data_IF_242256807861
#
_entry.id   IF_242256807861
#
_cell.length_a   1.000
_cell.length_b   1.000
_cell.length_c   1.000
_cell.angle_alpha   90.00
_cell.angle_beta   90.00
_cell.angle_gamma   90.00
#
_symmetry.space_group_name_H-M   'P 1'
#
loop_
_entity.id
_entity.type
_entity.pdbx_description
1 polymer ?
#
# COMPACT_ATOMS: atom_id res chain seq x y z
N UNK A 1 4.19 17.09 9.78
CA UNK A 1 4.18 16.35 11.15
C UNK A 1 4.61 15.25 9.71
N UNK A 2 5.89 14.50 10.71
CA UNK A 2 6.23 13.14 9.70
C UNK A 2 5.46 12.17 11.11
N UNK A 3 4.97 11.00 10.42
CA UNK A 3 4.28 9.71 10.43
C UNK A 3 5.43 9.00 10.82
N UNK A 4 5.45 7.78 11.58
CA UNK A 4 5.64 6.85 11.82
C UNK A 4 5.27 5.25 11.77
N UNK A 5 5.34 4.56 10.99
CA UNK A 5 4.73 3.21 11.11
C UNK A 5 5.85 2.33 11.03
N UNK A 6 5.70 1.27 12.36
CA UNK A 6 6.30 0.25 12.63
C UNK A 6 5.87 -0.98 11.78
N UNK A 7 6.31 -2.13 10.61
CA UNK A 7 6.31 -3.37 10.57
C UNK A 7 6.81 -4.41 11.49
N UNK A 8 6.09 -4.83 11.75
CA UNK A 8 6.98 -5.97 12.57
C UNK A 8 5.83 -7.19 12.75
N UNK A 9 6.63 -8.39 13.35
CA UNK A 9 5.82 -9.76 13.29
C UNK A 9 4.72 -9.31 14.87
N UNK A 10 3.24 -10.16 14.32
CA UNK A 10 2.09 -10.18 15.16
C UNK A 10 2.57 -10.37 16.33
N UNK A 11 3.61 -11.27 16.78
CA UNK A 11 3.83 -11.39 18.26
C UNK A 11 4.54 -10.12 19.26
N UNK A 12 5.21 -9.03 18.38
CA UNK A 12 5.46 -7.83 18.97
C UNK A 12 4.54 -6.69 18.55
N UNK A 13 3.59 -6.67 17.95
CA UNK A 13 2.34 -5.58 17.66
C UNK A 13 2.28 -4.50 18.35
N UNK A 14 1.91 -5.25 20.14
CA UNK A 14 1.51 -4.73 21.16
C UNK A 14 2.71 -4.05 21.69
N UNK A 15 4.14 -4.48 21.51
CA UNK A 15 4.93 -3.66 22.31
C UNK A 15 5.47 -2.23 21.64
N UNK A 16 5.44 -2.54 19.98
CA UNK A 16 6.03 -1.58 18.56
C UNK A 16 4.91 -0.42 18.94
N UNK A 17 3.70 -1.02 18.24
CA UNK A 17 2.25 -0.17 18.06
C UNK A 17 2.09 1.15 18.78
N UNK A 18 2.00 1.02 20.30
CA UNK A 18 2.55 2.10 20.86
C UNK A 18 3.37 3.05 20.50
N UNK A 19 4.40 3.48 19.82
CA UNK A 19 5.01 4.17 19.17
C UNK A 19 5.10 4.80 17.96
N UNK A 20 3.78 3.81 17.02
CA UNK A 20 3.42 4.95 16.01
C UNK A 20 2.56 6.18 15.89
N UNK A 21 2.35 6.67 15.17
CA UNK A 21 1.74 7.80 14.38
C UNK A 21 1.30 7.21 13.35
N UNK A 22 1.63 6.53 13.08
CA UNK A 22 0.44 5.97 11.78
C UNK A 22 0.42 4.26 11.83
N UNK A 23 -0.47 3.33 11.27
CA UNK A 23 -0.33 2.22 11.05
C UNK A 23 -0.45 1.96 9.82
N UNK A 24 0.80 0.70 9.18
CA UNK A 24 0.91 0.26 7.76
C UNK A 24 0.19 -1.34 7.94
N UNK A 25 -0.52 -1.68 7.56
CA UNK A 25 -1.60 -2.81 7.68
C UNK A 25 -1.50 -3.74 6.53
N UNK A 26 -0.77 -5.25 6.29
CA UNK A 26 -0.18 -5.42 5.78
C UNK A 26 -1.31 -6.32 5.06
N UNK A 27 -2.12 -6.70 3.87
CA UNK A 27 -2.85 -7.46 3.55
C UNK A 27 -3.29 -8.73 3.60
N UNK A 28 -1.76 -9.29 3.21
CA UNK A 28 -1.30 -10.72 3.42
C UNK A 28 -1.86 -11.43 4.94
N UNK A 29 -1.58 -10.73 6.01
CA UNK A 29 -1.39 -11.18 7.13
C UNK A 29 -2.76 -10.60 7.70
N UNK A 30 -3.60 -9.81 7.23
CA UNK A 30 -4.95 -9.70 7.44
C UNK A 30 -5.57 -10.99 7.26
N UNK A 31 -5.37 -11.50 6.00
CA UNK A 31 -6.20 -12.66 5.32
C UNK A 31 -5.34 -13.96 6.20
N UNK A 32 -4.04 -14.07 6.51
CA UNK A 32 -3.54 -15.02 6.94
C UNK A 32 -3.22 -15.63 8.76
N UNK A 33 -3.29 -14.41 9.31
CA UNK A 33 -2.97 -14.36 10.44
C UNK A 33 -4.02 -13.42 11.62
N UNK A 34 -4.87 -14.55 12.20
CA UNK A 34 -6.46 -14.07 12.83
C UNK A 34 -5.82 -13.02 14.33
N UNK A 35 -4.32 -13.02 14.50
CA UNK A 35 -4.63 -12.46 16.14
C UNK A 35 -3.97 -10.95 15.31
N UNK A 36 -3.11 -11.08 14.23
CA UNK A 36 -2.71 -9.47 13.74
C UNK A 36 -3.96 -8.86 13.14
N UNK A 37 -5.03 -9.70 12.55
CA UNK A 37 -6.24 -8.83 12.24
C UNK A 37 -7.09 -8.79 13.17
N UNK A 38 -7.29 -9.47 13.90
CA UNK A 38 -8.00 -8.71 15.98
C UNK A 38 -7.12 -8.01 16.43
N UNK A 39 -5.95 -7.77 16.36
CA UNK A 39 -5.07 -6.69 16.51
C UNK A 39 -5.28 -5.28 15.94
N UNK A 40 -5.28 -4.93 15.09
CA UNK A 40 -5.90 -3.73 14.12
C UNK A 40 -7.43 -3.57 14.03
N UNK A 41 -8.24 -4.27 14.13
CA UNK A 41 -9.61 -4.35 14.30
C UNK A 41 -10.24 -3.81 15.81
N UNK A 42 -9.10 -4.21 16.84
CA UNK A 42 -9.17 -3.87 18.24
C UNK A 42 -8.60 -2.24 18.39
N UNK A 43 -7.47 -2.26 17.68
CA UNK A 43 -6.57 -0.75 17.87
C UNK A 43 -7.73 0.39 17.61
N UNK A 44 -7.66 0.85 18.56
CA UNK A 44 -8.34 2.30 18.71
C UNK A 44 -7.59 3.41 19.42
N UNK A 45 -6.24 3.92 18.74
CA UNK A 45 -5.58 5.08 19.58
C UNK A 45 -5.56 6.17 18.42
N UNK A 46 -6.18 6.01 18.08
CA UNK A 46 -6.74 7.67 17.01
C UNK A 46 -5.67 8.12 15.64
N UNK A 47 -4.48 7.11 15.63
CA UNK A 47 -3.76 6.95 14.75
C UNK A 47 -3.96 6.91 13.55
N UNK A 48 -4.06 6.95 11.99
CA UNK A 48 -4.29 6.87 11.06
C UNK A 48 -4.17 5.34 10.57
N UNK A 49 -4.87 4.46 9.94
CA UNK A 49 -4.53 2.75 9.16
C UNK A 49 -4.32 3.21 7.64
N UNK A 50 -3.47 2.65 7.35
CA UNK A 50 -3.65 2.81 5.75
C UNK A 50 -3.21 1.14 5.43
N UNK A 51 -4.25 0.43 4.85
CA UNK A 51 -4.24 -0.84 4.44
C UNK A 51 -3.48 -1.23 3.11
N UNK A 52 -2.19 -1.57 3.32
CA UNK A 52 -1.26 -1.80 2.49
C UNK A 52 -1.90 -3.34 1.67
N UNK A 53 -1.64 -3.25 0.39
CA UNK A 53 -2.30 -4.01 -0.85
C UNK A 53 -0.92 -5.74 -0.64
N UNK A 54 0.09 -5.50 -0.43
CA UNK A 54 0.75 -6.57 -0.36
C UNK A 54 1.43 -6.72 -1.39
N UNK A 55 1.70 -5.80 -2.27
CA UNK A 55 2.25 -6.29 -3.63
C UNK A 55 3.07 -6.63 -4.19
N UNK A 56 4.44 -6.58 -2.86
CA UNK A 56 6.03 -7.14 -2.99
C UNK A 56 5.80 -8.55 -2.66
N UNK A 57 4.91 -8.90 -1.60
CA UNK A 57 4.77 -10.44 -1.06
C UNK A 57 4.34 -10.84 -2.36
N UNK A 58 2.97 -10.57 -2.81
CA UNK A 58 2.31 -11.01 -3.98
C UNK A 58 3.77 -11.20 -5.06
N UNK A 59 4.19 -10.00 -5.64
CA UNK A 59 5.27 -10.35 -6.59
C UNK A 59 5.94 -11.36 -6.05
N UNK A 60 6.67 -11.48 -5.35
CA UNK A 60 7.57 -12.60 -4.43
C UNK A 60 6.91 -13.95 -4.56
N UNK A 61 6.16 -13.83 -4.59
CA UNK A 61 5.41 -15.10 -4.58
C UNK A 61 4.64 -15.70 -6.16
N UNK A 62 4.77 -15.37 -6.92
CA UNK A 62 4.08 -14.87 -7.97
C UNK A 62 2.48 -15.21 -8.05
N UNK A 63 2.13 -14.66 -6.97
CA UNK A 63 1.03 -14.51 -6.77
C UNK A 63 0.18 -12.93 -7.28
N UNK A 64 -1.46 -13.33 -7.88
CA UNK A 64 -2.07 -12.19 -8.06
C UNK A 64 -2.44 -10.94 -6.96
N UNK A 65 -2.33 -9.78 -7.57
CA UNK A 65 -2.71 -8.96 -6.68
C UNK A 65 -4.11 -9.24 -6.55
N UNK A 66 -4.70 -8.42 -5.12
CA UNK A 66 -5.37 -8.94 -4.03
C UNK A 66 -6.90 -7.97 -5.02
N UNK A 67 -8.12 -8.34 -5.08
CA UNK A 67 -8.89 -8.06 -6.05
C UNK A 67 -9.75 -6.78 -4.89
N UNK A 68 -10.20 -5.71 -5.80
CA UNK A 68 -10.56 -4.82 -5.16
C UNK A 68 -11.92 -4.93 -3.56
N UNK A 69 -12.29 -5.80 -4.09
CA UNK A 69 -13.71 -6.21 -2.74
C UNK A 69 -13.15 -6.57 -1.73
N UNK A 70 -11.85 -7.45 -1.79
CA UNK A 70 -10.95 -8.51 -0.61
C UNK A 70 -10.60 -7.23 0.03
N UNK A 71 -9.77 -6.30 -0.71
CA UNK A 71 -9.14 -5.17 0.00
C UNK A 71 -9.94 -3.88 0.21
N UNK A 72 -11.05 -3.97 0.03
CA UNK A 72 -12.34 -3.34 0.81
C UNK A 72 -13.10 -4.18 2.26
N UNK A 73 -13.22 -5.23 1.82
CA UNK A 73 -13.16 -6.18 3.33
C UNK A 73 -12.39 -6.33 4.14
N UNK A 74 -11.07 -6.28 3.97
CA UNK A 74 -9.90 -6.30 4.83
C UNK A 74 -9.64 -4.74 5.73
N UNK A 75 -9.77 -4.00 4.77
CA UNK A 75 -9.89 -2.40 4.95
C UNK A 75 -11.10 -2.06 6.06
N UNK A 76 -12.11 -2.22 5.83
CA UNK A 76 -13.38 -2.31 6.86
C UNK A 76 -12.94 -3.03 8.02
N UNK A 77 -12.50 -4.30 7.71
CA UNK A 77 -12.43 -5.58 9.38
C UNK A 77 -11.19 -4.54 10.20
N UNK A 78 -10.28 -3.77 9.52
CA UNK A 78 -9.33 -3.12 10.22
C UNK A 78 -9.89 -1.84 10.95
N UNK A 79 -10.97 -1.19 9.95
CA UNK A 79 -11.14 0.10 10.33
C UNK A 79 -9.81 1.41 9.62
N UNK A 80 -8.84 0.60 8.86
CA UNK A 80 -8.24 1.42 7.86
C UNK A 80 -9.17 3.03 7.05
N UNK A 81 -7.93 4.12 7.38
CA UNK A 81 -8.98 5.33 6.62
C UNK A 81 -8.24 4.99 4.82
N UNK A 82 -6.71 5.09 4.63
CA UNK A 82 -6.83 4.67 3.31
C UNK A 82 -6.25 3.31 3.00
N UNK A 83 -6.33 2.73 1.49
CA UNK A 83 -5.92 1.81 1.37
C UNK A 83 -4.94 1.99 -0.46
N UNK A 84 -3.85 1.22 -0.03
CA UNK A 84 -3.25 1.18 -1.55
C UNK A 84 -3.58 0.31 -2.68
N UNK A 85 -3.38 0.87 -3.54
CA UNK A 85 -4.14 0.37 -5.00
C UNK A 85 -2.83 -0.27 -5.43
N UNK A 86 -3.45 -1.26 -6.05
CA UNK A 86 -2.47 -2.40 -6.68
C UNK A 86 -1.64 -1.63 -7.49
N UNK A 87 -0.24 -2.35 -7.35
CA UNK A 87 0.89 -1.69 -8.37
C UNK A 87 1.84 -2.95 -8.78
N UNK A 88 2.99 -2.47 -9.50
CA UNK A 88 2.96 -3.63 -9.71
C UNK A 88 4.63 -3.49 -9.97
N UNK A 89 5.74 -3.55 -9.26
CA UNK A 89 7.00 -3.45 -9.42
C UNK A 89 7.68 -4.34 -10.61
N UNK A 90 8.78 -3.30 -11.08
CA UNK A 90 8.97 -3.03 -11.75
C UNK A 90 9.07 -3.82 -13.73
N UNK A 91 7.24 -3.73 -13.53
CA UNK A 91 6.71 -3.48 -14.56
C UNK A 91 6.69 -2.07 -14.92
N UNK A 92 5.82 -1.70 -16.35
CA UNK A 92 5.26 -0.40 -16.88
C UNK A 92 4.60 0.53 -15.72
N UNK A 93 4.73 1.50 -15.74
CA UNK A 93 4.14 2.55 -15.05
C UNK A 93 2.53 3.03 -15.44
N UNK A 94 2.21 2.31 -16.57
CA UNK A 94 0.85 2.31 -17.68
C UNK A 94 0.18 1.69 -16.30
N UNK A 95 0.55 0.54 -16.25
CA UNK A 95 0.10 -1.12 -15.77
C UNK A 95 -0.56 -0.86 -14.33
N UNK A 96 0.23 0.18 -13.54
CA UNK A 96 0.05 0.39 -12.06
C UNK A 96 -1.13 1.93 -12.55
N UNK A 97 -0.92 2.76 -12.84
CA UNK A 97 -1.94 3.85 -13.60
C UNK A 97 -3.23 3.38 -13.96
N UNK A 98 -3.33 2.51 -14.97
CA UNK A 98 -4.62 1.78 -14.91
C UNK A 98 -5.21 1.14 -14.31
N UNK A 99 -4.66 -0.08 -13.13
CA UNK A 99 -4.89 0.07 -12.21
C UNK A 99 -5.63 0.63 -11.20
N UNK A 100 -4.93 1.45 -10.94
CA UNK A 100 -5.73 2.59 -9.85
C UNK A 100 -6.62 3.27 -10.83
N UNK A 101 -6.61 3.76 -11.84
CA UNK A 101 -8.18 4.12 -12.41
C UNK A 101 -9.19 3.40 -12.20
N UNK A 102 -9.21 2.04 -12.30
CA UNK A 102 -10.47 1.02 -11.99
C UNK A 102 -10.33 0.95 -10.66
N UNK A 103 -9.43 1.27 -9.75
CA UNK A 103 -9.63 0.75 -8.25
C UNK A 103 -10.43 2.37 -7.69
N UNK A 104 -9.99 3.67 -7.95
CA UNK A 104 -10.24 4.78 -7.23
C UNK A 104 -11.59 4.91 -6.90
N UNK A 105 -12.75 4.87 -7.84
CA UNK A 105 -13.90 4.53 -7.92
C UNK A 105 -14.92 4.09 -6.87
N UNK A 106 -13.85 2.46 -6.83
CA UNK A 106 -14.49 1.75 -5.99
C UNK A 106 -14.25 1.93 -4.36
N UNK A 107 -12.87 2.42 -4.33
CA UNK A 107 -12.26 2.55 -2.72
C UNK A 107 -13.41 3.72 -2.40
N UNK A 108 -13.76 4.93 -3.33
CA UNK A 108 -13.69 6.14 -2.81
C UNK A 108 -15.34 5.88 -2.79
N UNK A 109 -16.05 4.97 -3.61
CA UNK A 109 -17.69 4.59 -3.18
C UNK A 109 -17.76 3.59 -1.63
N UNK A 110 -16.53 2.85 -1.48
CA UNK A 110 -16.34 2.08 -0.26
C UNK A 110 -16.04 2.95 1.01
N UNK A 111 -16.28 4.33 0.63
CA UNK A 111 -15.70 4.82 2.17
C UNK A 111 -13.72 5.62 2.54
N UNK A 112 -13.31 4.88 1.66
CA UNK A 112 -11.71 5.19 1.46
C UNK A 112 -10.86 6.02 0.97
N UNK A 113 -9.95 6.36 1.62
CA UNK A 113 -9.47 7.24 0.64
C UNK A 113 -8.15 5.98 -0.19
N UNK A 114 -7.56 7.30 -1.29
CA UNK A 114 -6.30 6.36 -2.32
C UNK A 114 -5.15 6.49 -1.92
N UNK A 115 -4.55 5.40 -1.64
CA UNK A 115 -2.92 5.38 -1.81
C UNK A 115 -2.32 4.99 -2.82
N UNK A 116 -1.73 5.71 -3.59
CA UNK A 116 -1.04 5.20 -4.71
C UNK A 116 0.85 5.23 -5.10
N UNK A 117 1.11 4.05 -5.09
CA UNK A 117 2.65 3.78 -5.09
C UNK A 117 2.93 3.76 -6.90
N UNK A 118 4.22 4.84 -7.31
CA UNK A 118 4.34 5.01 -8.08
C UNK A 118 5.56 3.91 -8.66
N UNK A 119 5.31 3.04 -9.55
CA UNK A 119 6.05 2.05 -9.80
C UNK A 119 7.10 2.39 -11.60
N UNK A 120 8.13 1.73 -12.17
CA UNK A 120 8.25 1.74 -13.33
C UNK A 120 9.23 0.65 -13.60
N UNK A 121 9.77 0.52 -15.03
CA UNK A 121 10.36 -0.60 -15.29
C UNK A 121 11.83 -0.35 -14.89
N UNK A 122 12.67 -1.57 -14.36
CA UNK A 122 14.12 -1.24 -13.95
C UNK A 122 14.85 -0.77 -14.97
N UNK A 123 15.79 0.46 -14.40
CA UNK A 123 15.83 1.13 -15.18
C UNK A 123 15.32 2.17 -16.27
N UNK A 124 14.31 2.28 -15.70
CA UNK A 124 13.46 3.90 -16.87
C UNK A 124 13.21 4.54 -15.68
N UNK A 125 14.05 5.67 -15.13
CA UNK A 125 13.97 6.56 -14.42
C UNK A 125 12.60 7.47 -14.98
N UNK A 126 12.52 7.35 -16.21
CA UNK A 126 11.59 8.52 -17.26
C UNK A 126 10.25 8.10 -16.73
N UNK A 127 10.14 6.88 -16.79
CA UNK A 127 8.35 6.32 -16.24
C UNK A 127 7.97 6.63 -14.96
N UNK A 128 9.11 6.51 -14.33
CA UNK A 128 8.90 6.33 -12.30
C UNK A 128 8.46 7.95 -12.39
N UNK A 129 9.23 9.10 -13.25
CA UNK A 129 8.88 10.72 -12.73
C UNK A 129 7.70 10.56 -13.41
N UNK A 130 7.50 10.10 -14.57
CA UNK A 130 5.82 10.20 -15.36
C UNK A 130 4.75 9.70 -14.49
N UNK A 131 5.08 8.23 -13.87
CA UNK A 131 4.33 7.83 -12.91
C UNK A 131 3.80 8.93 -11.62
N UNK A 132 4.99 9.48 -11.09
CA UNK A 132 4.74 10.42 -9.65
C UNK A 132 4.14 11.56 -10.30
N UNK A 133 4.16 12.19 -11.55
CA UNK A 133 3.60 13.32 -12.10
C UNK A 133 2.05 13.05 -12.54
N UNK A 134 2.23 12.24 -13.17
CA UNK A 134 0.63 12.19 -13.08
C UNK A 134 -0.61 11.72 -11.93
N UNK A 135 0.16 10.76 -10.84
CA UNK A 135 -0.53 10.72 -9.51
C UNK A 135 -0.58 12.55 -8.42
N UNK A 136 0.36 12.86 -9.06
CA UNK A 136 0.10 14.48 -8.33
C UNK A 136 -0.48 15.58 -9.48
N UNK A 137 -0.90 14.95 -10.45
CA UNK A 137 -2.37 15.96 -11.32
C UNK A 137 -3.03 15.14 -10.90
N UNK A 138 -3.83 14.06 -10.36
CA UNK A 138 -4.29 13.24 -10.36
C UNK A 138 -5.32 13.79 -8.95
N UNK A 139 -6.46 14.67 -9.07
CA UNK A 139 -7.06 14.99 -7.42
C UNK A 139 -7.90 14.04 -6.61
N UNK A 140 -7.87 12.30 -7.65
CA UNK A 140 -8.33 11.83 -6.72
C UNK A 140 -7.49 10.47 -6.25
N UNK A 141 -6.44 11.02 -6.01
CA UNK A 141 -5.21 10.33 -5.48
C UNK A 141 -4.92 10.87 -3.85
N UNK A 142 -5.42 10.21 -2.80
CA UNK A 142 -4.89 10.91 -1.43
C UNK A 142 -3.52 11.12 -0.86
N UNK A 143 -2.75 10.05 -0.95
CA UNK A 143 -1.60 9.93 -0.86
C UNK A 143 -0.75 9.23 -2.15
N UNK A 144 0.59 9.51 -1.88
CA UNK A 144 1.82 9.13 -2.70
C UNK A 144 2.65 8.31 -2.22
N UNK A 145 2.58 7.09 -2.26
CA UNK A 145 4.03 6.23 -1.37
C UNK A 145 5.42 6.29 -2.27
N UNK A 146 6.31 6.27 -1.59
CA UNK A 146 7.33 5.99 -2.72
C UNK A 146 8.20 4.77 -1.88
N UNK A 147 7.60 3.88 -2.78
CA UNK A 147 8.36 2.06 -2.54
C UNK A 147 10.05 2.08 -2.19
N UNK A 148 10.93 1.59 -1.31
CA UNK A 148 11.67 1.59 -1.23
C UNK A 148 12.43 0.51 -2.59
N UNK A 149 11.58 -0.22 -3.63
CA UNK A 149 11.84 -0.89 -4.75
C UNK A 149 11.48 0.28 -5.66
N UNK A 150 10.64 1.13 -6.01
CA UNK A 150 10.85 1.72 -7.22
C UNK A 150 11.86 2.55 -7.45
N UNK A 151 12.76 3.64 -6.55
CA UNK A 151 13.86 4.20 -7.21
C UNK A 151 15.20 3.50 -7.34
N UNK A 152 15.25 2.35 -6.57
CA UNK A 152 16.33 1.56 -7.29
C UNK A 152 16.07 0.48 -7.92
N UNK A 153 15.11 0.35 -8.40
CA UNK A 153 14.65 -0.10 -10.12
C UNK A 153 14.73 0.88 -10.99
N UNK A 154 14.04 2.13 -10.56
CA UNK A 154 14.55 3.07 -11.52
C UNK A 154 15.49 3.46 -12.03
N UNK A 155 16.84 3.16 -11.23
CA UNK A 155 18.11 4.31 -11.66
C UNK A 155 19.04 2.66 -11.62
N UNK A 156 18.43 1.38 -11.85
CA UNK A 156 18.99 -0.02 -12.21
C UNK A 156 20.31 -0.57 -11.23
N UNK A 157 19.70 0.13 -9.76
CA UNK A 157 20.86 -0.45 -8.85
C UNK A 157 20.15 -1.11 -8.48
N UNK A 158 21.08 -2.72 -8.21
CA UNK A 158 21.00 -3.41 -7.11
C UNK A 158 20.84 -3.10 -5.72
N UNK A 159 19.79 -3.70 -4.67
CA UNK A 159 19.59 -3.68 -3.45
C UNK A 159 20.42 -4.76 -2.74
N UNK A 160 21.80 -4.06 -2.26
CA UNK A 160 22.77 -4.66 -1.69
C UNK A 160 21.91 -4.93 0.22
#
# INVERSE_FOLDING_TARGET
>A
MIHFAHICPTAYLSTYAKYNTAHLILAHLVEEDEQYRDFYKNLNDGNPKIMDNSAFEMWKQNKPMYPADKLLEMGKACNAQYIVMSDYPGESWEKTKDAAIQLIPQFKEGGFKTFYVPQGPIGMVDDLLESIQWALDNKNIDLIGMSILSCPNAFGVERN
#
